data_IF_477245207243
#
_entry.id   IF_477245207243
#
_cell.length_a   1.000
_cell.length_b   1.000
_cell.length_c   1.000
_cell.angle_alpha   90.00
_cell.angle_beta   90.00
_cell.angle_gamma   90.00
#
_symmetry.space_group_name_H-M   'P 1'
#
loop_
_entity.id
_entity.type
_entity.pdbx_description
1 polymer ?
#
# COMPACT_ATOMS: atom_id res chain seq x y z
N UNK A 1 14.86 -14.24 -5.12
CA UNK A 1 15.57 -13.75 -3.50
C UNK A 1 14.39 -14.18 -3.35
N UNK A 2 13.07 -14.42 -3.26
CA UNK A 2 11.82 -14.37 -2.04
C UNK A 2 11.19 -16.55 -2.65
N UNK A 3 11.94 -16.49 -3.52
CA UNK A 3 11.01 -17.94 -4.42
C UNK A 3 12.41 -19.14 -3.54
N UNK A 4 13.62 -19.02 -2.81
CA UNK A 4 14.34 -20.12 -2.02
C UNK A 4 13.79 -19.71 -0.68
N UNK A 5 13.20 -18.84 -0.10
CA UNK A 5 13.40 -19.30 1.54
C UNK A 5 11.86 -19.15 2.03
N UNK A 6 11.23 -19.38 2.95
CA UNK A 6 10.32 -19.58 3.82
C UNK A 6 10.21 -18.37 4.17
N UNK A 7 8.71 -17.93 3.45
CA UNK A 7 8.17 -16.67 4.09
C UNK A 7 7.84 -16.36 5.45
N UNK A 8 8.17 -15.46 5.97
CA UNK A 8 7.60 -14.98 7.27
C UNK A 8 7.25 -13.50 7.58
N UNK A 9 5.62 -13.44 8.32
CA UNK A 9 5.54 -12.29 8.79
C UNK A 9 6.49 -12.04 9.88
N UNK A 10 6.59 -10.11 9.44
CA UNK A 10 7.25 -9.45 10.39
C UNK A 10 6.59 -8.15 10.72
N UNK A 11 7.04 -7.66 11.71
CA UNK A 11 5.87 -6.08 12.18
C UNK A 11 7.13 -5.20 11.37
N UNK A 12 6.75 -5.42 9.84
CA UNK A 12 7.20 -4.23 8.68
C UNK A 12 6.27 -3.51 7.84
N UNK A 13 6.24 -2.60 7.55
CA UNK A 13 5.68 -1.78 6.12
C UNK A 13 5.24 -3.46 5.29
N UNK A 14 3.86 -3.74 5.07
CA UNK A 14 3.77 -5.06 4.19
C UNK A 14 2.61 -4.36 2.81
N UNK A 15 2.24 -2.89 2.76
CA UNK A 15 1.84 -2.72 1.39
C UNK A 15 2.79 -2.06 1.16
N UNK A 16 2.92 -1.70 -0.72
CA UNK A 16 3.10 -1.06 -1.09
C UNK A 16 1.93 0.04 -1.78
N UNK A 17 2.44 1.58 -1.17
CA UNK A 17 1.03 2.38 -1.72
C UNK A 17 1.88 3.47 -3.14
N UNK A 18 1.09 3.40 -4.24
CA UNK A 18 1.98 4.17 -5.79
C UNK A 18 0.98 5.36 -5.36
N UNK A 19 1.97 6.72 -5.34
CA UNK A 19 1.92 7.56 -5.17
C UNK A 19 2.53 7.80 -6.65
N UNK A 20 1.80 8.26 -8.11
CA UNK A 20 2.02 8.98 -9.48
C UNK A 20 1.19 9.77 -9.70
N UNK A 21 1.78 10.73 -10.06
CA UNK A 21 0.60 12.18 -10.87
C UNK A 21 0.18 11.54 -11.89
N UNK A 22 0.83 11.13 -12.45
CA UNK A 22 -0.48 9.96 -13.26
C UNK A 22 -0.54 8.57 -12.67
N UNK A 23 -1.94 8.01 -12.69
CA UNK A 23 -2.42 7.33 -12.16
C UNK A 23 -4.29 7.24 -11.88
N UNK A 24 -5.01 5.98 -11.77
CA UNK A 24 -6.06 6.15 -11.37
C UNK A 24 -6.24 5.77 -9.93
N UNK A 25 -5.59 6.44 -8.95
CA UNK A 25 -5.96 5.97 -7.53
C UNK A 25 -6.89 6.60 -7.24
N UNK A 26 -8.24 5.92 -6.30
CA UNK A 26 -9.40 6.54 -6.19
C UNK A 26 -9.13 7.27 -4.99
N UNK A 27 -7.69 7.87 -4.31
CA UNK A 27 -7.09 8.83 -3.07
C UNK A 27 -7.17 9.66 -3.72
N UNK A 28 -6.94 10.16 -4.97
CA UNK A 28 -6.36 11.39 -5.79
C UNK A 28 -6.93 12.47 -5.66
N UNK A 29 -8.36 11.81 -5.60
CA UNK A 29 -9.45 13.33 -5.67
C UNK A 29 -9.62 13.35 -4.06
N UNK A 30 -9.69 14.28 -3.26
CA UNK A 30 -10.21 14.77 -1.86
C UNK A 30 -11.54 14.68 -2.15
N UNK A 31 -12.20 15.73 -3.33
CA UNK A 31 -13.91 16.00 -3.28
C UNK A 31 -14.64 14.79 -3.30
N UNK A 32 -14.31 13.96 -4.13
CA UNK A 32 -15.03 12.87 -3.90
C UNK A 32 -14.69 11.74 -2.66
N UNK A 33 -13.66 11.68 -1.96
CA UNK A 33 -13.63 10.99 -0.55
C UNK A 33 -14.15 11.84 0.66
N UNK A 34 -15.25 12.97 0.61
CA UNK A 34 -15.34 13.62 1.37
C UNK A 34 -17.02 12.96 2.03
N UNK A 35 -17.87 12.55 0.65
CA UNK A 35 -18.91 12.25 1.29
C UNK A 35 -18.94 10.91 2.37
N UNK A 36 -18.08 10.30 1.85
CA UNK A 36 -17.43 8.94 3.18
C UNK A 36 -17.11 9.46 3.96
N UNK A 37 -16.31 10.11 4.22
CA UNK A 37 -15.59 10.83 5.11
C UNK A 37 -16.77 11.10 6.09
N UNK A 38 -17.55 12.06 5.49
CA UNK A 38 -19.26 12.52 6.60
C UNK A 38 -19.60 11.25 7.28
N UNK A 39 -20.54 10.38 6.34
CA UNK A 39 -20.85 9.36 7.06
C UNK A 39 -20.23 7.93 7.84
N UNK A 40 -19.08 8.08 7.49
CA UNK A 40 -18.09 7.73 8.70
C UNK A 40 -17.88 8.47 10.07
N UNK A 41 -18.04 10.09 9.83
CA UNK A 41 -17.40 10.93 11.42
C UNK A 41 -19.02 11.23 11.87
N UNK A 42 -20.61 11.19 11.23
CA UNK A 42 -21.55 10.97 11.69
C UNK A 42 -22.37 9.73 12.40
N UNK A 43 -21.70 8.74 11.83
CA UNK A 43 -21.33 7.15 12.50
C UNK A 43 -21.32 6.58 13.79
N UNK A 44 -19.96 7.50 13.91
CA UNK A 44 -19.33 6.84 15.03
C UNK A 44 -18.76 8.14 16.03
N UNK A 45 -19.62 9.46 15.94
CA UNK A 45 -19.53 11.03 16.68
C UNK A 45 -18.68 11.44 16.64
N UNK A 46 -17.63 11.07 15.47
CA UNK A 46 -16.29 11.86 15.39
C UNK A 46 -15.45 13.52 15.01
N UNK A 47 -17.06 14.09 14.85
CA UNK A 47 -17.27 15.38 14.65
C UNK A 47 -16.45 15.62 13.23
N UNK A 48 -16.39 16.62 12.82
CA UNK A 48 -15.79 16.97 11.56
C UNK A 48 -14.16 16.75 11.73
N UNK A 49 -13.67 15.82 10.50
CA UNK A 49 -12.64 15.65 10.65
C UNK A 49 -11.93 16.06 8.74
N UNK A 50 -10.58 16.11 8.97
CA UNK A 50 -9.94 17.01 8.11
C UNK A 50 -10.22 15.66 6.64
N UNK A 51 -10.11 16.30 5.55
CA UNK A 51 -10.03 15.11 4.13
C UNK A 51 -8.41 14.83 4.00
N UNK A 52 -7.53 13.96 4.19
CA UNK A 52 -6.40 13.68 3.40
C UNK A 52 -6.24 12.60 3.44
N UNK A 53 -5.59 12.45 2.16
CA UNK A 53 -5.07 11.20 1.71
C UNK A 53 -3.63 10.51 1.80
N UNK A 54 -3.32 9.48 1.94
CA UNK A 54 -2.47 8.45 2.60
C UNK A 54 -0.69 10.00 2.36
N UNK A 55 -1.00 10.48 0.94
CA UNK A 55 0.22 11.13 0.74
C UNK A 55 0.20 12.42 1.38
N UNK A 56 -0.66 13.02 1.39
CA UNK A 56 -0.89 13.96 2.51
C UNK A 56 -0.63 13.58 4.12
N UNK A 57 -0.97 12.55 4.25
CA UNK A 57 -0.91 12.07 5.83
C UNK A 57 0.64 12.01 5.94
N UNK A 58 1.46 11.85 4.67
CA UNK A 58 3.11 11.77 4.97
C UNK A 58 3.50 12.91 4.88
N UNK A 59 2.83 13.86 4.72
CA UNK A 59 3.45 15.69 4.87
C UNK A 59 3.39 15.60 6.66
N UNK A 60 2.84 15.51 7.22
CA UNK A 60 2.47 15.74 8.54
C UNK A 60 3.31 15.25 9.37
N UNK A 61 3.79 16.34 10.20
CA UNK A 61 5.41 16.74 11.22
C UNK A 61 5.55 15.28 12.14
N UNK A 62 3.92 14.88 12.40
CA UNK A 62 4.21 13.80 13.37
C UNK A 62 4.50 12.51 12.68
N UNK A 63 3.71 12.01 11.24
CA UNK A 63 4.63 11.13 10.38
C UNK A 63 5.81 11.05 10.04
N UNK A 64 6.28 12.40 9.69
CA UNK A 64 7.58 12.74 9.13
C UNK A 64 8.53 12.33 10.27
N UNK A 65 8.26 12.85 11.41
CA UNK A 65 9.15 12.56 12.51
C UNK A 65 9.65 11.01 12.61
N UNK A 66 8.89 10.38 12.19
CA UNK A 66 9.06 8.59 12.38
C UNK A 66 9.48 8.00 11.13
N UNK A 67 9.93 8.70 10.34
CA UNK A 67 10.35 8.35 8.79
C UNK A 67 11.70 8.24 9.06
N UNK A 68 11.94 6.64 9.02
CA UNK A 68 13.59 5.75 9.02
C UNK A 68 13.69 5.41 8.15
N UNK A 69 15.08 5.83 7.83
CA UNK A 69 16.14 5.26 6.21
C UNK A 69 15.89 3.98 5.85
N UNK A 70 15.66 3.62 4.65
CA UNK A 70 15.56 2.77 4.19
C UNK A 70 17.00 2.27 3.46
N UNK A 71 16.95 1.15 3.59
CA UNK A 71 18.23 0.30 3.39
C UNK A 71 17.30 -0.70 1.93
N UNK A 72 16.21 -0.56 1.93
CA UNK A 72 15.80 -1.36 0.66
C UNK A 72 14.91 -0.50 -0.58
N UNK A 73 15.51 -0.69 -1.66
CA UNK A 73 14.63 0.49 -2.14
C UNK A 73 14.15 -0.91 -3.44
N UNK A 74 12.77 -0.68 -3.78
CA UNK A 74 11.99 -1.59 -4.68
C UNK A 74 12.49 -1.13 -6.13
N UNK A 75 12.82 -1.92 -7.09
CA UNK A 75 13.48 -1.32 -8.43
C UNK A 75 12.09 -1.27 -9.71
N UNK A 76 10.64 -1.88 -9.06
CA UNK A 76 9.94 -1.56 -10.08
C UNK A 76 9.63 -3.50 -10.37
N UNK A 77 10.43 -4.27 -9.92
CA UNK A 77 10.08 -5.75 -10.44
C UNK A 77 9.17 -6.63 -9.60
N UNK A 78 8.14 -7.09 -10.25
CA UNK A 78 7.24 -7.91 -9.08
C UNK A 78 8.31 -8.92 -8.08
N UNK A 79 7.65 -8.81 -6.66
CA UNK A 79 8.22 -10.14 -6.31
C UNK A 79 7.44 -11.44 -6.44
N UNK A 80 8.44 -12.28 -6.97
CA UNK A 80 8.06 -13.48 -7.44
C UNK A 80 7.70 -14.65 -6.31
N UNK A 81 6.28 -15.15 -6.16
CA UNK A 81 5.95 -16.19 -4.94
C UNK A 81 6.95 -17.33 -5.13
N UNK A 82 7.38 -18.39 -4.45
CA UNK A 82 7.93 -19.67 -4.39
C UNK A 82 6.72 -20.50 -5.11
N UNK A 83 5.40 -20.07 -5.13
CA UNK A 83 4.49 -20.57 -5.75
C UNK A 83 4.06 -20.81 -6.92
N UNK A 84 4.40 -19.54 -7.59
CA UNK A 84 4.10 -19.33 -9.30
C UNK A 84 4.97 -20.08 -10.13
N UNK A 85 6.28 -20.73 -9.12
CA UNK A 85 7.39 -21.67 -9.91
C UNK A 85 6.31 -23.10 -10.01
N UNK A 86 5.50 -23.54 -9.33
CA UNK A 86 4.92 -24.80 -9.20
C UNK A 86 3.81 -24.67 -10.18
N UNK A 87 3.19 -23.90 -9.99
CA UNK A 87 1.76 -23.59 -11.44
C UNK A 87 2.36 -24.38 -13.11
N UNK A 88 3.42 -23.51 -13.03
CA UNK A 88 4.13 -23.63 -14.20
C UNK A 88 4.53 -25.38 -14.41
N UNK A 89 4.24 -26.56 -14.16
CA UNK A 89 4.52 -27.61 -14.09
C UNK A 89 3.21 -28.30 -14.42
N UNK A 90 2.75 -28.19 -15.46
CA UNK A 90 2.04 -29.09 -16.20
C UNK A 90 2.71 -29.44 -17.60
N UNK A 91 3.42 -30.64 -17.49
CA UNK A 91 3.87 -31.32 -18.40
C UNK A 91 3.04 -31.52 -19.49
N UNK A 92 3.95 -30.55 -20.58
CA UNK A 92 4.03 -30.84 -22.03
C UNK A 92 4.76 -31.97 -22.38
N UNK A 93 3.63 -33.53 -22.15
CA UNK A 93 4.26 -34.47 -23.05
C UNK A 93 3.14 -35.33 -22.74
N UNK A 94 2.60 -35.10 -24.39
CA UNK A 94 2.17 -36.19 -25.38
C UNK A 94 2.35 -35.61 -26.49
#
# INVERSE_FOLDING_TARGET
>A
MAEQYRVKRVPAASALYAFADSGNNMSGNLEDMRPYLDKLSAKHGLGELPTKNFFLLLEEPEVKARRAETELLWNGEPIISRWAKQVGGVSKEA
#
